data_IF_025953371770
#
_entry.id   IF_025953371770
#
_cell.length_a   1.000
_cell.length_b   1.000
_cell.length_c   1.000
_cell.angle_alpha   90.00
_cell.angle_beta   90.00
_cell.angle_gamma   90.00
#
_symmetry.space_group_name_H-M   'P 1'
#
loop_
_entity.id
_entity.type
_entity.pdbx_description
1 polymer ?
#
# COMPACT_ATOMS: atom_id res chain seq x y z
N UNK A 1 4.11 7.57 7.85
CA UNK A 1 2.85 6.68 8.47
C UNK A 1 2.12 6.86 9.20
N UNK A 2 0.85 6.92 8.54
CA UNK A 2 -0.67 6.74 9.93
C UNK A 2 -1.19 5.30 9.61
N UNK A 3 -2.17 5.25 10.42
CA UNK A 3 -2.83 3.84 10.17
C UNK A 3 -4.02 3.87 11.22
N UNK A 4 -5.05 3.32 10.79
CA UNK A 4 -6.57 3.31 11.43
C UNK A 4 -6.66 1.72 11.16
N UNK A 5 -7.64 1.45 12.41
CA UNK A 5 -8.32 -0.09 12.63
C UNK A 5 -9.31 -0.48 12.75
N UNK A 6 -9.96 -1.54 12.00
CA UNK A 6 -11.24 -2.08 12.16
C UNK A 6 -11.40 -3.43 12.70
N UNK A 7 -12.38 -3.46 13.55
CA UNK A 7 -12.66 -4.54 13.90
C UNK A 7 -11.46 -5.55 14.99
N UNK A 8 -11.47 -4.48 15.95
CA UNK A 8 -10.28 -4.87 16.88
C UNK A 8 -9.03 -5.32 16.15
N UNK A 9 -8.34 -5.10 14.66
CA UNK A 9 -7.19 -5.52 14.92
C UNK A 9 -6.00 -4.64 15.29
N UNK A 10 -6.07 -3.29 15.95
CA UNK A 10 -5.20 -3.24 17.00
C UNK A 10 -4.93 -4.02 17.98
N UNK A 11 -5.92 -4.76 18.98
CA UNK A 11 -5.75 -5.23 19.83
C UNK A 11 -5.22 -6.95 19.49
N UNK A 12 -5.61 -7.46 17.58
CA UNK A 12 -5.25 -8.91 18.02
C UNK A 12 -3.32 -8.99 17.45
N UNK A 13 -2.85 -7.33 17.00
CA UNK A 13 -2.08 -6.95 16.61
C UNK A 13 -0.71 -6.98 17.66
N UNK A 14 -1.54 -6.19 19.17
CA UNK A 14 -0.85 -5.98 20.07
C UNK A 14 -0.33 -6.99 20.80
N UNK A 15 -1.33 -8.07 21.07
CA UNK A 15 -1.56 -9.70 21.44
C UNK A 15 -0.84 -10.67 21.06
N UNK A 16 -0.82 -11.19 19.31
CA UNK A 16 -0.78 -12.27 18.84
C UNK A 16 0.48 -11.69 17.38
N UNK A 17 0.45 -10.07 16.92
CA UNK A 17 1.17 -10.12 15.88
C UNK A 17 2.18 -8.87 16.07
N UNK A 18 2.86 -9.07 17.27
CA UNK A 18 3.50 -7.60 17.77
C UNK A 18 4.60 -8.12 16.69
N UNK A 19 5.53 -8.88 16.75
CA UNK A 19 6.46 -8.78 16.08
C UNK A 19 6.28 -8.69 14.62
N UNK A 20 5.40 -9.38 13.81
CA UNK A 20 5.35 -9.21 12.48
C UNK A 20 4.72 -7.51 12.24
N UNK A 21 3.95 -6.65 13.19
CA UNK A 21 3.56 -5.23 13.22
C UNK A 21 5.00 -4.67 13.25
N UNK A 22 6.27 -4.75 13.87
CA UNK A 22 7.38 -4.69 14.00
C UNK A 22 7.89 -4.13 12.89
N UNK A 23 8.02 -5.58 12.16
CA UNK A 23 8.38 -5.80 11.02
C UNK A 23 8.16 -4.93 9.81
N UNK A 24 6.99 -4.52 9.83
CA UNK A 24 5.98 -3.73 8.40
C UNK A 24 6.38 -2.74 8.68
N UNK A 25 5.81 -2.08 10.25
CA UNK A 25 5.68 -0.83 10.84
C UNK A 25 7.69 -0.07 10.61
N UNK A 26 8.32 -0.91 10.67
CA UNK A 26 10.54 -0.37 10.44
C UNK A 26 10.15 -0.68 8.74
N UNK A 27 9.70 -0.92 8.27
CA UNK A 27 9.68 -1.04 6.84
C UNK A 27 9.50 -0.46 5.97
N UNK A 28 7.84 0.27 6.17
CA UNK A 28 7.42 1.02 5.72
C UNK A 28 7.96 2.38 5.92
N UNK A 29 8.29 2.60 7.82
CA UNK A 29 9.12 4.31 7.72
C UNK A 29 10.33 4.51 7.58
N UNK A 30 11.17 3.64 7.12
CA UNK A 30 12.64 3.41 6.51
C UNK A 30 12.69 3.48 4.88
N UNK A 31 11.55 3.16 4.49
CA UNK A 31 11.38 2.92 2.77
C UNK A 31 11.50 4.77 2.57
N UNK A 32 12.62 5.01 1.70
CA UNK A 32 12.55 6.60 1.09
C UNK A 32 10.95 6.63 0.14
N UNK A 33 10.62 7.58 -0.14
CA UNK A 33 9.63 8.27 -0.85
C UNK A 33 10.27 8.07 -2.49
N UNK A 34 9.58 7.05 -3.11
CA UNK A 34 10.10 6.32 -4.38
C UNK A 34 8.88 7.41 -5.74
N UNK A 35 9.45 7.82 -6.50
CA UNK A 35 8.93 8.95 -7.34
C UNK A 35 9.13 8.49 -9.05
N UNK A 36 8.61 8.85 -9.85
CA UNK A 36 8.97 9.07 -11.13
C UNK A 36 8.41 9.69 -12.13
N UNK A 37 8.68 10.37 -13.37
CA UNK A 37 7.77 11.35 -14.23
C UNK A 37 6.41 10.59 -14.39
N UNK A 38 5.46 11.44 -14.68
CA UNK A 38 4.84 11.47 -15.33
C UNK A 38 4.68 11.02 -16.52
N UNK A 39 3.69 9.87 -17.37
CA UNK A 39 3.36 10.23 -18.13
C UNK A 39 1.74 10.83 -18.87
N UNK A 40 0.76 10.70 -18.22
CA UNK A 40 -0.37 11.98 -18.11
C UNK A 40 -0.45 13.31 -19.09
N UNK A 41 -1.21 13.30 -19.66
CA UNK A 41 -1.64 14.16 -20.50
C UNK A 41 -1.93 15.69 -19.61
N UNK A 42 -1.21 16.48 -19.95
CA UNK A 42 -1.13 17.70 -18.95
C UNK A 42 0.26 17.84 -17.97
N UNK A 43 0.48 17.19 -17.46
CA UNK A 43 1.72 17.00 -16.55
C UNK A 43 2.74 15.89 -16.63
N UNK A 44 3.18 15.58 -18.27
CA UNK A 44 4.34 14.92 -18.50
C UNK A 44 5.67 15.17 -17.89
N UNK A 45 6.28 14.66 -17.68
CA UNK A 45 7.19 15.03 -16.83
C UNK A 45 7.41 15.32 -15.18
N UNK A 46 6.38 15.94 -15.11
CA UNK A 46 6.54 16.03 -13.35
C UNK A 46 6.26 14.50 -12.42
N UNK A 47 7.00 14.99 -11.39
CA UNK A 47 7.28 14.11 -10.41
C UNK A 47 6.14 13.71 -9.37
N UNK A 48 5.96 12.00 -9.56
CA UNK A 48 4.79 11.27 -9.39
C UNK A 48 5.10 10.46 -8.03
N UNK A 49 4.48 9.39 -7.53
CA UNK A 49 4.35 8.52 -6.55
C UNK A 49 4.72 7.41 -7.30
N UNK A 50 5.94 6.61 -7.31
CA UNK A 50 6.21 5.48 -7.83
C UNK A 50 5.69 4.28 -7.56
N UNK A 51 4.80 3.62 -7.80
CA UNK A 51 4.20 2.15 -7.14
C UNK A 51 4.99 1.44 -7.64
N UNK A 52 5.85 0.99 -8.57
CA UNK A 52 6.67 0.26 -9.23
C UNK A 52 7.74 0.27 -7.97
N UNK A 53 8.26 1.43 -7.76
CA UNK A 53 9.59 0.76 -7.02
C UNK A 53 9.29 1.19 -5.90
N UNK A 54 8.30 1.59 -5.26
CA UNK A 54 7.79 1.42 -3.74
C UNK A 54 7.03 -0.06 -3.60
N UNK A 55 6.55 -0.84 -5.01
CA UNK A 55 6.21 -2.24 -4.71
C UNK A 55 7.56 -2.98 -4.60
N UNK A 56 8.32 -2.95 -5.13
CA UNK A 56 9.68 -3.44 -5.90
C UNK A 56 10.42 -3.60 -4.46
N UNK A 57 10.79 -2.22 -3.74
CA UNK A 57 11.25 -2.29 -2.39
C UNK A 57 10.89 -2.91 -1.16
N UNK A 58 9.21 -2.68 -0.80
CA UNK A 58 8.58 -3.63 -0.11
C UNK A 58 8.86 -4.60 -0.32
N UNK A 59 8.57 -5.60 -1.46
CA UNK A 59 8.52 -7.14 -1.26
C UNK A 59 10.26 -7.83 -1.40
N UNK A 60 11.05 -6.48 -1.57
CA UNK A 60 12.55 -6.99 -1.63
C UNK A 60 12.80 -7.38 0.34
N UNK A 61 12.48 -6.00 1.38
CA UNK A 61 12.25 -5.82 2.24
C UNK A 61 11.42 -7.03 3.22
N UNK A 62 10.76 -7.10 2.69
CA UNK A 62 9.45 -8.23 3.38
C UNK A 62 9.97 -9.50 2.93
N UNK A 63 10.56 -9.93 1.81
CA UNK A 63 11.21 -11.36 1.52
C UNK A 63 12.10 -11.68 2.37
N UNK A 64 13.08 -10.68 2.93
CA UNK A 64 14.17 -10.63 3.96
C UNK A 64 13.35 -10.61 5.23
N UNK A 65 12.73 -10.58 5.72
CA UNK A 65 11.87 -10.96 7.11
C UNK A 65 10.76 -12.11 6.77
N UNK A 66 11.15 -12.63 5.84
CA UNK A 66 10.60 -14.28 5.83
C UNK A 66 8.92 -14.05 5.42
N UNK A 67 8.77 -12.70 4.83
CA UNK A 67 7.04 -13.28 4.42
C UNK A 67 7.15 -13.52 3.25
N UNK A 68 6.17 -14.71 2.93
CA UNK A 68 6.28 -15.24 1.55
C UNK A 68 5.33 -14.02 0.64
N UNK A 69 5.59 -14.04 -0.85
CA UNK A 69 4.82 -13.25 -1.20
C UNK A 69 4.21 -13.61 -2.77
N UNK A 70 3.23 -13.01 -3.26
CA UNK A 70 2.52 -14.07 -4.20
C UNK A 70 2.14 -14.98 -4.43
N UNK A 71 1.51 -15.11 -2.82
CA UNK A 71 0.81 -16.84 -2.34
C UNK A 71 -0.55 -17.06 -3.37
N UNK A 72 -0.24 -17.98 -4.06
CA UNK A 72 -1.75 -18.32 -5.04
C UNK A 72 -2.66 -18.45 -3.98
N UNK A 73 -3.85 -18.51 -4.32
CA UNK A 73 -4.82 -18.28 -4.10
C UNK A 73 -5.74 -19.73 -3.69
N UNK A 74 -6.17 -20.26 -2.92
CA UNK A 74 -6.22 -21.74 -3.28
C UNK A 74 -7.74 -22.46 -4.24
N UNK A 75 -7.08 -23.35 -4.49
CA UNK A 75 -8.29 -23.74 -6.02
C UNK A 75 -9.87 -23.23 -5.39
N UNK A 76 -10.51 -23.32 -3.97
CA UNK A 76 -12.31 -23.39 -4.07
C UNK A 76 -12.56 -21.82 -5.00
N UNK A 77 -11.44 -20.71 -4.15
CA UNK A 77 -11.53 -19.64 -4.48
C UNK A 77 -10.86 -18.75 -5.14
N UNK A 78 -10.15 -19.36 -6.33
CA UNK A 78 -9.85 -19.15 -7.80
C UNK A 78 -10.48 -18.15 -8.31
N UNK A 79 -11.66 -18.13 -7.81
CA UNK A 79 -12.62 -16.59 -8.65
C UNK A 79 -12.36 -15.32 -8.13
N UNK A 80 -11.86 -15.48 -6.73
CA UNK A 80 -11.38 -14.12 -6.34
C UNK A 80 -10.17 -13.58 -6.72
N UNK A 81 -9.20 -14.36 -7.25
CA UNK A 81 -8.02 -13.95 -8.06
C UNK A 81 -6.80 -14.92 -8.23
N UNK A 82 -5.71 -14.65 -8.19
CA UNK A 82 -4.70 -15.13 -8.65
C UNK A 82 -3.99 -15.39 -7.02
N UNK A 83 -3.58 -14.61 -6.79
CA UNK A 83 -3.03 -14.34 -5.28
C UNK A 83 -3.31 -13.66 -4.86
N UNK A 84 -1.92 -13.26 -3.37
CA UNK A 84 -2.36 -12.34 -2.38
C UNK A 84 -1.07 -11.84 -2.01
N UNK A 85 -0.92 -10.70 -2.16
CA UNK A 85 0.75 -10.24 -2.20
C UNK A 85 1.66 -10.54 -1.05
N UNK A 86 1.31 -10.48 0.50
CA UNK A 86 2.34 -11.29 1.13
C UNK A 86 1.25 -11.68 2.31
N UNK A 87 2.11 -13.52 2.83
CA UNK A 87 1.55 -13.65 3.90
C UNK A 87 2.58 -13.86 4.87
N UNK A 88 2.71 -14.03 6.04
CA UNK A 88 2.70 -14.95 7.42
C UNK A 88 1.74 -14.92 8.41
N UNK A 89 2.13 -16.15 9.35
CA UNK A 89 1.24 -15.96 10.62
C UNK A 89 -0.45 -15.84 10.45
N UNK A 90 -0.83 -16.31 9.52
CA UNK A 90 -2.23 -16.03 9.37
C UNK A 90 -2.85 -14.35 8.91
N UNK A 91 -1.39 -13.49 8.73
CA UNK A 91 -1.62 -11.73 8.21
C UNK A 91 -1.53 -12.07 6.99
N UNK A 92 -2.44 -11.23 6.03
CA UNK A 92 -2.62 -11.19 4.43
C UNK A 92 -2.11 -9.17 4.81
N UNK A 93 -0.81 -9.09 3.79
CA UNK A 93 -0.73 -7.68 3.21
C UNK A 93 -1.12 -7.63 1.72
N UNK A 94 -1.54 -6.37 1.73
CA UNK A 94 -2.09 -5.99 0.46
C UNK A 94 -1.38 -4.73 0.21
N UNK A 95 -0.56 -4.26 -1.27
CA UNK A 95 -0.43 -3.18 -1.14
C UNK A 95 -1.22 -2.54 -2.11
N UNK A 96 -1.30 -1.93 -1.89
CA UNK A 96 -2.72 -1.30 -2.80
C UNK A 96 -2.16 0.59 -3.14
N UNK A 97 -1.80 0.23 -4.52
CA UNK A 97 -1.39 1.31 -5.35
C UNK A 97 -1.99 1.48 -6.72
N UNK A 98 -2.97 0.50 -7.08
CA UNK A 98 -4.12 0.81 -8.26
C UNK A 98 -4.97 1.52 -7.91
N UNK A 99 -6.05 1.30 -9.18
CA UNK A 99 -7.28 2.06 -8.60
C UNK A 99 -8.20 1.82 -7.72
N UNK A 100 -8.81 2.70 -7.23
CA UNK A 100 -9.83 2.89 -6.17
C UNK A 100 -10.61 1.38 -5.96
N UNK A 101 -11.45 0.91 -7.09
CA UNK A 101 -12.04 0.01 -6.76
C UNK A 101 -11.58 -1.41 -6.22
N UNK A 102 -10.17 -1.57 -6.21
CA UNK A 102 -9.63 -2.12 -5.93
C UNK A 102 -9.48 -2.73 -4.18
N UNK A 103 -9.66 -1.33 -3.82
CA UNK A 103 -9.76 -1.26 -1.96
C UNK A 103 -11.04 -2.89 -1.93
N UNK A 104 -12.01 -2.24 -2.51
CA UNK A 104 -13.35 -3.03 -2.03
C UNK A 104 -13.59 -4.14 -2.26
N UNK A 105 -12.77 -5.07 -3.69
CA UNK A 105 -12.24 -5.86 -4.26
C UNK A 105 -10.93 -6.94 -2.89
N UNK A 106 -10.86 -6.25 -2.71
CA UNK A 106 -9.74 -6.59 -1.53
C UNK A 106 -10.29 -6.52 -0.73
N UNK A 107 -11.02 -6.01 -0.04
CA UNK A 107 -12.06 -5.85 1.37
C UNK A 107 -13.02 -7.14 1.31
N UNK A 108 -13.42 -6.97 0.27
CA UNK A 108 -14.74 -8.19 0.04
C UNK A 108 -14.04 -9.60 -0.09
N UNK A 109 -12.86 -9.66 -1.17
CA UNK A 109 -12.37 -11.42 -0.76
C UNK A 109 -11.12 -11.59 0.29
N UNK A 110 -11.27 -10.59 0.97
CA UNK A 110 -10.05 -10.90 2.43
C UNK A 110 -11.14 -11.11 3.40
N UNK A 111 -12.31 -11.13 3.42
CA UNK A 111 -13.45 -11.17 4.52
C UNK A 111 -14.21 -12.40 4.32
N UNK A 112 -13.81 -13.19 2.57
CA UNK A 112 -14.44 -14.60 2.67
C UNK A 112 -13.58 -14.97 3.13
N UNK A 113 -11.82 -15.42 3.01
CA UNK A 113 -10.93 -15.64 3.24
C UNK A 113 -10.80 -15.88 4.74
N UNK A 114 -11.53 -14.56 5.38
CA UNK A 114 -11.22 -14.92 7.26
C UNK A 114 -12.59 -15.28 7.38
N UNK A 115 -13.73 -15.52 6.73
CA UNK A 115 -14.63 -16.29 6.99
C UNK A 115 -15.18 -18.06 6.81
N UNK A 116 -14.10 -18.44 5.87
CA UNK A 116 -13.90 -19.69 5.24
C UNK A 116 -12.45 -19.77 5.91
N UNK A 117 -11.75 -19.19 7.23
CA UNK A 117 -10.34 -19.96 7.61
C UNK A 117 -9.25 -20.40 6.30
N UNK A 118 -9.46 -19.55 5.69
CA UNK A 118 -8.60 -20.18 4.48
C UNK A 118 -7.50 -19.65 4.89
N UNK A 119 -6.22 -21.11 4.30
CA UNK A 119 -5.09 -20.72 5.32
C UNK A 119 -3.95 -20.52 3.88
N UNK A 120 -3.57 -19.32 4.57
CA UNK A 120 -2.47 -18.82 3.72
C UNK A 120 -0.90 -19.44 4.46
N UNK A 121 -0.12 -19.75 3.70
CA UNK A 121 1.41 -20.32 4.25
C UNK A 121 1.19 -21.49 5.27
N UNK A 122 0.36 -21.99 5.71
CA UNK A 122 -0.07 -23.31 6.54
C UNK A 122 -0.50 -22.18 7.76
N UNK A 123 -1.26 -21.23 7.89
CA UNK A 123 -2.00 -20.10 8.69
C UNK A 123 -3.92 -19.74 8.34
N UNK A 124 -4.55 -20.30 8.80
CA UNK A 124 -5.47 -19.73 8.62
C UNK A 124 -5.42 -18.21 8.30
N UNK A 125 -6.33 -17.24 7.78
CA UNK A 125 -6.53 -15.61 7.87
C UNK A 125 -7.23 -15.63 9.33
N UNK A 126 -6.45 -14.20 9.88
CA UNK A 126 -7.25 -13.88 10.72
C UNK A 126 -7.01 -12.21 10.85
N UNK A 127 -6.16 -11.68 10.11
CA UNK A 127 -6.06 -10.49 10.15
C UNK A 127 -5.51 -9.44 8.18
N UNK A 128 -5.76 -8.97 8.36
CA UNK A 128 -5.62 -8.03 6.73
C UNK A 128 -4.84 -6.91 7.01
N UNK A 129 -3.74 -6.57 6.54
CA UNK A 129 -3.00 -5.42 6.54
C UNK A 129 -2.98 -4.38 4.88
N UNK A 130 -3.91 -3.44 5.05
CA UNK A 130 -3.88 -2.71 3.81
C UNK A 130 -2.77 -1.44 3.91
N UNK A 131 -1.94 -1.37 2.71
CA UNK A 131 -0.78 -0.16 2.78
C UNK A 131 -0.99 0.34 0.77
N UNK A 132 -1.51 2.13 1.74
CA UNK A 132 -2.09 2.74 0.72
C UNK A 132 -0.86 3.90 1.20
N UNK A 133 -0.99 4.99 -0.45
CA UNK A 133 -0.43 6.26 -0.41
C UNK A 133 -1.29 7.04 0.40
N UNK A 134 -0.74 8.31 0.78
CA UNK A 134 -1.71 9.56 1.35
C UNK A 134 -1.79 10.10 0.00
N UNK A 135 -3.28 10.64 0.02
CA UNK A 135 -3.82 11.65 -0.65
C UNK A 135 -2.88 13.29 -1.29
N UNK A 136 -1.80 13.14 -0.64
CA UNK A 136 -0.78 14.51 -0.17
C UNK A 136 0.19 14.17 -1.39
N UNK A 137 0.40 13.02 -1.84
CA UNK A 137 0.89 12.42 -3.45
C UNK A 137 0.67 12.93 -4.59
N UNK A 138 0.93 13.71 -5.65
CA UNK A 138 0.87 13.86 -6.96
C UNK A 138 1.06 12.10 -7.55
N UNK A 139 -0.15 11.73 -8.09
CA UNK A 139 -0.08 10.34 -8.48
C UNK A 139 -0.84 10.30 -9.75
N UNK A 140 -0.62 9.06 -10.61
CA UNK A 140 -1.86 8.81 -12.19
C UNK A 140 -2.94 9.00 -11.17
N UNK A 141 -3.73 9.48 -11.96
CA UNK A 141 -5.66 9.44 -12.17
C UNK A 141 -5.85 8.26 -11.36
N UNK A 142 -6.87 8.24 -10.62
CA UNK A 142 -8.07 7.11 -10.08
C UNK A 142 -7.19 6.28 -8.99
N UNK A 143 -5.85 6.21 -9.11
CA UNK A 143 -4.74 5.32 -8.06
C UNK A 143 -5.56 5.68 -6.38
N UNK A 144 -5.61 4.93 -5.38
CA UNK A 144 -6.41 4.59 -4.68
C UNK A 144 -5.33 5.35 -3.90
N UNK A 145 -5.49 6.38 -2.66
CA UNK A 145 -5.37 6.76 -1.47
C UNK A 145 -6.01 6.75 -0.42
N UNK A 146 -5.39 6.56 0.64
CA UNK A 146 -5.40 6.30 2.20
C UNK A 146 -6.37 7.00 2.54
N UNK A 147 -6.92 8.23 2.79
CA UNK A 147 -8.07 8.88 2.98
C UNK A 147 -9.61 8.80 2.48
N UNK A 148 -9.34 7.89 1.05
CA UNK A 148 -10.24 7.70 0.64
C UNK A 148 -10.65 6.30 1.24
N UNK A 149 -9.48 5.91 1.23
CA UNK A 149 -10.04 4.14 1.81
C UNK A 149 -10.18 4.48 3.23
N UNK A 150 -10.36 5.24 4.00
CA UNK A 150 -10.75 5.51 5.64
C UNK A 150 -12.34 5.63 5.59
N UNK A 151 -12.34 6.67 4.66
CA UNK A 151 -13.73 6.65 4.30
C UNK A 151 -14.96 5.62 4.08
N UNK A 152 -14.01 5.10 2.79
CA UNK A 152 -15.04 3.77 2.43
C UNK A 152 -15.48 2.70 3.84
N UNK A 153 -14.26 2.33 4.16
CA UNK A 153 -14.08 1.33 5.42
C UNK A 153 -14.75 1.59 6.52
N UNK A 154 -14.20 3.05 7.01
CA UNK A 154 -15.59 3.39 8.30
C UNK A 154 -17.21 3.34 7.61
N UNK A 155 -17.32 3.82 6.23
CA UNK A 155 -18.91 3.59 6.00
C UNK A 155 -18.91 2.16 6.45
N UNK A 156 -18.50 1.46 5.69
CA UNK A 156 -18.59 -0.04 5.89
C UNK A 156 -18.76 -0.86 7.30
N UNK A 157 -17.79 -0.34 8.30
CA UNK A 157 -17.51 -0.84 8.79
C UNK A 157 -18.95 0.00 10.28
N UNK A 158 -19.45 0.98 9.79
CA UNK A 158 -20.61 1.83 10.42
C UNK A 158 -21.61 0.87 10.33
N UNK A 159 -22.21 0.37 9.09
CA UNK A 159 -23.03 -0.44 9.05
C UNK A 159 -22.95 -2.15 8.20
N UNK A 160 -21.78 -2.57 9.10
CA UNK A 160 -21.46 -3.73 9.89
C UNK A 160 -21.33 -5.00 8.33
N UNK A 161 -20.73 -4.37 7.68
CA UNK A 161 -20.50 -4.84 6.03
C UNK A 161 -19.24 -5.83 6.03
N UNK A 162 -18.25 -5.99 7.01
CA UNK A 162 -17.39 -7.14 7.47
C UNK A 162 -16.87 -7.30 8.75
N UNK A 163 -16.73 -8.08 9.24
CA UNK A 163 -16.14 -8.75 10.39
C UNK A 163 -14.75 -8.76 10.74
N UNK A 164 -13.75 -8.96 9.75
CA UNK A 164 -12.51 -9.22 9.20
C UNK A 164 -11.76 -8.20 10.26
N UNK A 165 -11.14 -8.39 11.14
CA UNK A 165 -9.91 -7.43 11.56
C UNK A 165 -9.04 -7.03 10.10
N UNK A 166 -8.96 -5.48 10.08
CA UNK A 166 -8.04 -4.57 8.97
C UNK A 166 -7.52 -3.86 9.85
N UNK A 167 -6.19 -3.60 9.79
CA UNK A 167 -4.79 -2.50 9.81
C UNK A 167 -5.27 -1.83 7.90
N UNK A 168 -5.50 -0.39 8.25
CA UNK A 168 -5.31 0.14 6.78
C UNK A 168 -4.29 1.18 6.96
N UNK A 169 -3.20 1.22 6.52
CA UNK A 169 -1.82 1.80 6.86
C UNK A 169 -1.98 3.00 5.59
N UNK A 170 -1.51 4.28 5.80
CA UNK A 170 -0.84 5.25 4.88
C UNK A 170 0.58 6.06 4.86
N UNK A 171 1.03 5.30 4.03
CA UNK A 171 1.85 6.14 3.29
C UNK A 171 2.60 7.75 3.31
N UNK A 172 2.61 8.43 4.29
CA UNK A 172 2.69 9.88 4.22
C UNK A 172 4.41 10.63 4.69
N UNK A 173 4.76 11.41 4.06
CA UNK A 173 5.54 12.38 4.29
C UNK A 173 5.12 13.90 4.83
N UNK A 174 6.15 14.71 5.49
CA UNK A 174 6.37 15.43 5.97
C UNK A 174 6.58 16.82 5.05
N UNK A 175 5.15 18.08 5.27
CA UNK A 175 5.24 19.02 3.69
C UNK A 175 5.86 20.13 4.82
N UNK A 176 6.41 21.06 3.47
CA UNK A 176 7.84 22.15 3.04
C UNK A 176 8.81 21.78 3.98
N UNK A 177 9.45 20.32 3.55
CA UNK A 177 10.86 20.31 4.10
C UNK A 177 11.43 19.45 2.61
N UNK A 178 12.24 19.12 3.19
CA UNK A 178 12.96 18.37 1.90
C UNK A 178 13.57 16.88 2.54
N UNK A 179 13.17 15.82 1.90
CA UNK A 179 13.30 14.03 1.72
C UNK A 179 14.57 13.79 1.05
N UNK A 180 14.63 12.52 1.16
CA UNK A 180 15.62 12.09 0.74
C UNK A 180 14.40 11.25 -0.44
N UNK A 181 14.73 11.36 -1.53
CA UNK A 181 13.79 10.27 -2.65
C UNK A 181 14.66 9.05 -3.99
N UNK A 182 14.45 8.44 -4.04
CA UNK A 182 14.46 7.22 -4.72
C UNK A 182 13.44 7.90 -6.26
N UNK A 183 14.53 8.47 -7.13
CA UNK A 183 13.95 8.84 -8.60
C UNK A 183 14.66 7.37 -9.50
N UNK A 184 13.23 7.13 -10.76
CA UNK A 184 13.15 6.04 -11.18
C UNK A 184 13.14 6.39 -12.65
N UNK A 185 14.01 6.27 -13.50
CA UNK A 185 13.37 6.02 -14.98
C UNK A 185 13.22 4.31 -15.44
N UNK A 186 12.09 4.31 -16.30
CA UNK A 186 12.09 3.10 -16.66
C UNK A 186 12.57 3.00 -18.33
N UNK A 187 12.71 1.72 -18.51
CA UNK A 187 13.11 1.84 -20.14
C UNK A 187 11.84 1.72 -21.26
N UNK A 188 10.43 1.90 -20.42
CA UNK A 188 9.23 2.22 -21.41
C UNK A 188 8.55 3.50 -20.35
N UNK A 189 7.91 4.41 -20.96
CA UNK A 189 7.02 5.61 -20.31
C UNK A 189 5.98 5.11 -19.37
N UNK A 190 5.59 3.93 -20.07
CA UNK A 190 3.74 3.19 -19.46
C UNK A 190 4.60 1.63 -18.92
N UNK A 191 3.82 1.41 -18.19
CA UNK A 191 3.84 0.07 -17.66
C UNK A 191 5.23 -0.96 -17.42
N UNK A 192 6.60 -0.40 -18.09
CA UNK A 192 7.38 -0.85 -17.71
C UNK A 192 7.84 -1.09 -16.18
N UNK A 193 8.08 -1.93 -15.50
CA UNK A 193 8.95 -2.85 -14.99
C UNK A 193 10.77 -2.80 -14.89
N UNK A 194 11.32 -2.73 -16.13
CA UNK A 194 12.65 -2.71 -16.31
C UNK A 194 12.88 -1.66 -15.95
N UNK A 195 13.84 -1.10 -15.15
CA UNK A 195 15.00 0.24 -14.28
C UNK A 195 15.42 0.50 -15.36
N UNK A 196 15.38 1.70 -16.04
CA UNK A 196 16.75 2.31 -16.87
C UNK A 196 17.90 2.88 -16.04
N UNK A 197 17.15 3.90 -15.14
CA UNK A 197 18.37 4.43 -14.09
C UNK A 197 17.56 4.95 -12.99
N UNK A 198 18.00 4.56 -11.92
CA UNK A 198 18.18 4.71 -10.39
C UNK A 198 18.78 5.56 -9.57
N UNK A 199 18.32 6.31 -9.26
CA UNK A 199 19.47 7.58 -8.54
C UNK A 199 18.42 7.96 -6.96
N UNK A 200 19.29 8.02 -5.96
CA UNK A 200 18.70 9.00 -4.61
C UNK A 200 19.20 10.33 -5.36
N UNK A 201 18.39 11.01 -4.92
CA UNK A 201 18.18 12.14 -4.95
C UNK A 201 17.51 13.57 -3.63
N UNK A 202 17.32 14.29 -3.66
CA UNK A 202 16.70 15.23 -2.58
C UNK A 202 15.36 16.04 -3.35
N UNK A 203 13.97 15.91 -2.75
CA UNK A 203 12.71 16.58 -3.06
C UNK A 203 12.29 17.38 -2.20
N UNK A 204 12.01 18.62 -2.27
CA UNK A 204 11.33 19.52 -2.00
C UNK A 204 9.46 18.99 -1.56
N UNK A 205 8.59 19.09 -0.75
CA UNK A 205 7.00 18.65 -0.72
C UNK A 205 6.43 19.80 -0.70
N UNK A 206 6.03 20.80 -1.18
CA UNK A 206 5.78 21.98 -1.53
C UNK A 206 3.96 21.47 -0.73
N UNK A 207 3.72 22.16 -0.32
CA UNK A 207 2.08 21.83 0.76
C UNK A 207 1.44 22.75 -0.68
N UNK A 208 0.25 21.47 -0.86
CA UNK A 208 -0.94 21.88 -1.66
C UNK A 208 -2.00 23.39 -1.32
N UNK A 209 -2.38 24.19 -2.12
CA UNK A 209 -3.41 25.04 -1.95
C UNK A 209 -4.36 24.93 -0.79
N UNK A 210 -4.56 23.79 -0.13
CA UNK A 210 -5.67 23.27 0.85
C UNK A 210 -5.69 21.51 1.34
N UNK A 211 -5.75 21.45 2.33
CA UNK A 211 -5.77 20.44 3.04
C UNK A 211 -5.98 19.11 2.36
N UNK A 212 -6.98 19.06 1.37
CA UNK A 212 -7.39 18.28 0.38
C UNK A 212 -6.62 18.45 -1.14
N UNK A 213 -5.79 19.53 -1.23
CA UNK A 213 -5.12 18.97 -2.56
C UNK A 213 -3.31 18.44 -2.03
N UNK A 214 -3.28 17.77 -3.29
CA UNK A 214 -1.79 17.18 -3.85
C UNK A 214 -1.16 18.56 -3.44
N UNK A 215 0.22 18.08 -2.72
CA UNK A 215 1.79 18.32 -2.91
C UNK A 215 2.06 18.74 -4.43
N UNK A 216 3.09 19.65 -4.61
CA UNK A 216 4.19 19.67 -5.31
C UNK A 216 5.26 19.07 -5.62
N UNK A 217 5.41 17.98 -5.69
CA UNK A 217 7.49 17.35 -5.71
C UNK A 217 8.15 18.37 -6.65
N UNK A 218 9.24 19.17 -6.35
CA UNK A 218 10.31 19.66 -6.75
C UNK A 218 11.51 18.71 -6.32
N UNK A 219 11.87 18.29 -7.47
CA UNK A 219 13.46 17.53 -7.62
C UNK A 219 14.39 18.79 -7.42
N UNK A 220 15.59 18.60 -6.37
CA UNK A 220 16.49 19.34 -5.93
C UNK A 220 17.79 18.70 -7.08
#
# INVERSE_FOLDING_TARGET
>A
MQYVDFNAADTIINTQYKNEWHEISTTLTRMPLHIKASDQAGIQGNAIFDPVGTNEYIKAAFIHNSWQSNIPIPAPYRFLGTDVDFAKSGIIIEIQFSNYPFLLNNTLRSELFFKAKTEFVGYPTNLVIFVTKALMFPASNSTLYYEQAVNQLTALAKYQVFDLPIRLVGLFEQQNIIVPIIWTEYLSKRYSRTVNTRVSRECEIIAGRSARSRCLLRLL
#
